data_IF_596571569857
#
_entry.id   IF_596571569857
#
_cell.length_a   1.000
_cell.length_b   1.000
_cell.length_c   1.000
_cell.angle_alpha   90.00
_cell.angle_beta   90.00
_cell.angle_gamma   90.00
#
_symmetry.space_group_name_H-M   'P 1'
#
loop_
_entity.id
_entity.type
_entity.pdbx_description
1 polymer ?
#
# COMPACT_ATOMS: atom_id res chain seq x y z
N UNK A 1 28.94 0.98 6.82
CA UNK A 1 27.89 -0.21 7.40
C UNK A 1 26.85 0.15 8.08
N UNK A 2 25.90 0.71 7.90
CA UNK A 2 24.26 1.13 8.44
C UNK A 2 23.39 -0.27 8.62
N UNK A 3 23.17 -0.10 9.94
CA UNK A 3 22.48 -1.15 10.81
C UNK A 3 21.22 -1.00 9.73
N UNK A 4 20.74 -2.15 8.70
CA UNK A 4 19.92 -2.20 8.17
C UNK A 4 18.27 -2.54 9.06
N UNK A 5 17.43 -1.26 9.74
CA UNK A 5 16.29 -1.74 10.28
C UNK A 5 15.22 -2.72 10.01
N UNK A 6 15.41 -3.76 9.17
CA UNK A 6 14.89 -4.86 9.18
C UNK A 6 15.76 -5.65 9.02
N UNK A 7 16.75 -5.89 9.66
CA UNK A 7 17.70 -6.98 9.99
C UNK A 7 16.61 -8.27 11.13
N UNK A 8 15.98 -7.47 11.65
CA UNK A 8 15.59 -8.77 12.74
C UNK A 8 14.20 -9.51 12.07
N UNK A 9 13.90 -9.34 11.42
CA UNK A 9 13.37 -10.27 10.18
C UNK A 9 13.38 -11.58 9.81
N UNK A 10 13.93 -12.77 10.90
CA UNK A 10 14.22 -13.58 10.84
C UNK A 10 12.71 -15.01 10.47
N UNK A 11 12.90 -15.96 9.79
CA UNK A 11 11.67 -16.13 8.43
C UNK A 11 11.14 -17.34 9.55
N UNK A 12 10.90 -17.38 11.11
CA UNK A 12 10.77 -18.08 12.05
C UNK A 12 10.06 -18.06 13.37
N UNK A 13 9.45 -16.84 13.16
CA UNK A 13 8.82 -16.18 14.70
C UNK A 13 7.28 -16.94 14.39
N UNK A 14 6.51 -17.52 14.99
CA UNK A 14 5.47 -18.01 15.67
C UNK A 14 5.03 -17.57 16.60
N UNK A 15 4.10 -17.24 16.58
CA UNK A 15 3.26 -16.62 17.71
C UNK A 15 2.97 -15.42 17.89
N UNK A 16 1.95 -14.74 19.20
CA UNK A 16 1.85 -13.35 19.16
C UNK A 16 2.46 -12.60 19.85
N UNK A 17 4.09 -12.56 20.06
CA UNK A 17 5.03 -12.11 20.51
C UNK A 17 6.22 -11.84 19.18
N UNK A 18 5.76 -12.59 17.77
CA UNK A 18 6.02 -12.38 16.60
C UNK A 18 5.41 -11.13 16.55
N UNK A 19 3.86 -11.40 16.39
CA UNK A 19 3.03 -10.27 15.82
C UNK A 19 3.44 -8.70 16.21
N UNK A 20 3.74 -8.71 17.90
CA UNK A 20 3.65 -7.44 18.15
C UNK A 20 5.36 -7.28 17.73
N UNK A 21 6.61 -8.13 17.67
CA UNK A 21 7.73 -7.62 17.22
C UNK A 21 7.52 -7.04 16.02
N UNK A 22 7.15 -7.56 15.15
CA UNK A 22 6.74 -6.94 13.52
C UNK A 22 6.34 -5.74 13.92
N UNK A 23 5.23 -5.12 14.30
CA UNK A 23 4.47 -4.03 14.78
C UNK A 23 5.48 -3.19 15.12
N UNK A 24 6.04 -2.95 16.34
CA UNK A 24 7.09 -2.72 16.74
C UNK A 24 7.91 -2.49 16.02
N UNK A 25 8.55 -2.84 14.73
CA UNK A 25 9.94 -2.79 14.17
C UNK A 25 8.88 -1.89 12.78
N UNK A 26 7.83 -2.37 12.10
CA UNK A 26 7.17 -1.41 11.46
C UNK A 26 7.07 0.14 11.82
N UNK A 27 5.97 0.29 13.79
CA UNK A 27 6.30 1.46 13.66
C UNK A 27 7.58 2.25 13.68
N UNK A 28 8.66 1.77 13.98
CA UNK A 28 10.19 2.38 14.28
C UNK A 28 10.59 2.88 13.02
N UNK A 29 10.45 1.32 12.18
CA UNK A 29 11.12 2.00 10.99
C UNK A 29 9.83 3.66 10.16
N UNK A 30 9.13 3.44 10.50
CA UNK A 30 7.85 4.46 9.64
C UNK A 30 8.51 5.57 10.26
N UNK A 31 8.82 5.46 11.92
CA UNK A 31 8.96 7.04 12.52
C UNK A 31 10.42 7.71 12.22
N UNK A 32 11.30 6.55 11.95
CA UNK A 32 12.67 7.17 11.39
C UNK A 32 12.67 7.74 9.45
N UNK A 33 11.64 6.89 8.97
CA UNK A 33 11.64 7.64 7.85
C UNK A 33 10.89 8.87 7.83
N UNK A 34 9.71 9.22 8.73
CA UNK A 34 9.30 10.48 8.64
C UNK A 34 10.55 11.51 9.79
N UNK A 35 11.19 11.08 10.41
CA UNK A 35 12.40 11.77 10.62
C UNK A 35 13.35 12.26 9.94
N UNK A 36 13.56 11.24 8.45
CA UNK A 36 14.74 11.27 8.03
C UNK A 36 13.62 12.26 6.63
N UNK A 37 12.88 12.58 6.61
CA UNK A 37 12.25 13.05 5.28
C UNK A 37 12.87 12.42 3.89
N UNK A 38 12.42 10.78 3.89
CA UNK A 38 12.84 10.05 2.88
C UNK A 38 11.99 9.34 2.72
N UNK A 39 11.07 10.07 1.15
CA UNK A 39 9.94 9.05 0.36
C UNK A 39 10.57 8.20 -0.06
N UNK A 40 11.83 7.85 -0.82
CA UNK A 40 11.85 6.95 -1.38
C UNK A 40 12.20 5.67 -0.59
N UNK A 41 13.05 5.48 0.68
CA UNK A 41 13.17 4.66 1.31
C UNK A 41 11.46 4.11 2.02
N UNK A 42 10.95 5.01 2.22
CA UNK A 42 9.41 4.86 2.59
C UNK A 42 8.91 3.73 1.63
N UNK A 43 9.25 3.48 0.20
CA UNK A 43 8.18 2.58 -0.63
C UNK A 43 9.14 1.35 -0.62
N UNK A 44 10.76 1.03 -0.02
CA UNK A 44 11.20 0.18 -0.14
C UNK A 44 10.96 -0.24 1.25
N UNK A 45 10.41 0.19 2.15
CA UNK A 45 9.40 -0.52 3.83
C UNK A 45 8.55 -1.28 2.95
N UNK A 46 6.88 -0.47 1.96
CA UNK A 46 6.16 -1.09 1.80
C UNK A 46 6.22 -1.93 1.01
N UNK A 47 7.30 -2.51 0.21
CA UNK A 47 7.91 -3.54 -0.67
C UNK A 47 8.24 -4.85 0.19
N UNK A 48 9.29 -4.39 1.70
CA UNK A 48 9.35 -5.59 2.11
C UNK A 48 8.36 -5.73 3.23
N UNK A 49 7.24 -5.50 3.57
CA UNK A 49 6.42 -5.95 4.48
C UNK A 49 5.75 -7.27 4.59
N UNK A 50 5.07 -7.30 3.19
CA UNK A 50 4.64 -8.60 2.93
C UNK A 50 5.89 -9.65 3.08
N UNK A 51 6.97 -9.57 2.80
CA UNK A 51 7.75 -10.98 2.59
C UNK A 51 8.31 -11.13 3.81
N UNK A 52 8.60 -10.00 4.60
CA UNK A 52 8.78 -10.05 5.98
C UNK A 52 7.81 -10.61 7.01
N UNK A 53 6.49 -10.26 6.71
CA UNK A 53 5.55 -10.23 7.75
C UNK A 53 4.38 -11.56 7.12
N UNK A 54 4.58 -11.87 6.09
CA UNK A 54 3.36 -13.12 5.17
C UNK A 54 3.33 -14.38 6.09
N UNK A 55 4.36 -14.44 7.34
CA UNK A 55 4.43 -15.78 8.49
C UNK A 55 3.79 -15.32 9.52
N UNK A 56 3.81 -13.79 9.58
CA UNK A 56 3.25 -13.66 11.04
C UNK A 56 1.88 -13.52 11.41
N UNK A 57 1.39 -14.13 13.18
CA UNK A 57 0.11 -14.38 12.96
C UNK A 57 -0.38 -13.12 13.11
N UNK A 58 -1.58 -12.35 12.86
CA UNK A 58 -2.56 -11.02 12.14
C UNK A 58 -3.09 -11.62 13.34
N UNK A 59 -3.87 -12.08 13.73
CA UNK A 59 -5.04 -12.49 14.63
C UNK A 59 -5.59 -11.57 16.15
N UNK A 60 -3.83 -11.07 16.28
CA UNK A 60 -4.44 -10.00 17.17
C UNK A 60 -4.52 -8.51 16.77
N UNK A 61 -4.31 -8.15 15.07
CA UNK A 61 -4.61 -6.58 14.97
C UNK A 61 -3.13 -5.91 14.75
N UNK A 62 -2.53 -5.86 16.23
CA UNK A 62 -1.10 -5.17 16.32
C UNK A 62 -0.18 -4.62 15.17
N UNK A 63 -0.05 -5.82 13.94
CA UNK A 63 0.66 -5.59 12.80
C UNK A 63 -0.45 -5.08 11.79
N UNK A 64 -1.78 -4.86 11.78
CA UNK A 64 -2.27 -4.41 10.85
C UNK A 64 -2.82 -3.07 11.39
N UNK A 65 -2.58 -2.55 12.81
CA UNK A 65 -2.87 -1.27 13.31
C UNK A 65 -1.55 -0.11 13.13
N UNK A 66 -0.74 -0.96 12.87
CA UNK A 66 0.93 -0.33 12.94
C UNK A 66 1.01 0.09 11.10
N UNK A 67 0.34 -0.91 10.29
CA UNK A 67 0.69 -0.71 9.25
C UNK A 67 -0.22 0.20 8.23
N UNK A 68 -1.56 0.34 9.12
CA UNK A 68 -2.79 1.35 9.13
C UNK A 68 -2.22 2.43 9.58
N UNK A 69 -1.43 2.85 10.68
CA UNK A 69 -0.57 4.34 11.18
C UNK A 69 0.63 3.87 10.18
N UNK A 70 0.98 3.33 9.56
CA UNK A 70 2.30 3.49 8.24
C UNK A 70 1.73 4.13 7.25
N UNK A 71 0.67 3.86 6.67
CA UNK A 71 -0.25 4.49 6.04
C UNK A 71 -0.64 5.98 5.75
N UNK A 72 -0.97 5.89 7.17
CA UNK A 72 -1.48 7.55 7.60
C UNK A 72 -0.47 8.53 7.39
N UNK A 73 0.96 7.94 8.10
CA UNK A 73 1.70 8.74 8.10
C UNK A 73 2.85 9.30 7.05
N UNK A 74 2.99 8.28 6.65
CA UNK A 74 3.84 7.69 5.03
C UNK A 74 2.71 8.63 3.90
N UNK A 75 1.64 8.78 4.17
CA UNK A 75 0.99 9.23 2.69
C UNK A 75 1.37 11.00 2.64
N UNK A 76 1.05 11.79 3.68
CA UNK A 76 1.85 12.93 3.97
C UNK A 76 2.97 13.11 3.45
N UNK A 77 3.80 12.57 3.80
CA UNK A 77 5.51 12.41 3.87
C UNK A 77 5.65 12.52 2.00
N UNK A 78 4.90 11.20 1.41
CA UNK A 78 4.87 11.01 -0.13
C UNK A 78 4.22 12.23 -1.40
N UNK A 79 3.53 12.86 -0.20
CA UNK A 79 2.69 14.25 -0.93
C UNK A 79 3.48 15.56 -1.10
N UNK A 80 4.46 15.40 0.30
CA UNK A 80 5.35 16.87 0.40
C UNK A 80 6.01 16.85 -0.81
N UNK A 81 6.58 15.38 -1.02
CA UNK A 81 7.57 15.21 -2.18
C UNK A 81 6.97 14.64 -3.42
N UNK A 82 6.02 15.35 -3.66
CA UNK A 82 4.82 14.98 -4.69
C UNK A 82 5.33 16.52 -6.18
N UNK A 83 6.31 17.13 -6.01
CA UNK A 83 6.68 18.35 -6.97
C UNK A 83 7.61 17.77 -7.89
N UNK A 84 8.43 16.86 -7.57
CA UNK A 84 8.95 16.11 -8.99
C UNK A 84 8.15 14.73 -9.76
N UNK A 85 7.18 14.86 -10.42
CA UNK A 85 6.11 14.03 -11.18
C UNK A 85 6.97 12.95 -11.98
N UNK A 86 7.65 12.69 -11.72
CA UNK A 86 8.69 11.90 -12.76
C UNK A 86 9.46 10.66 -11.44
N UNK A 87 10.11 11.56 -10.36
CA UNK A 87 10.01 10.55 -8.74
C UNK A 87 8.92 10.07 -8.24
N UNK A 88 7.61 10.98 -8.36
CA UNK A 88 6.53 10.45 -7.60
C UNK A 88 6.05 9.44 -8.70
N UNK A 89 6.16 9.05 -9.67
CA UNK A 89 5.41 8.26 -10.84
C UNK A 89 6.20 6.82 -10.61
N UNK A 90 7.50 6.72 -10.53
CA UNK A 90 8.58 6.14 -10.02
C UNK A 90 8.02 4.99 -9.18
N UNK A 91 7.76 5.85 -7.67
CA UNK A 91 7.78 5.46 -6.23
C UNK A 91 5.98 5.15 -6.41
N UNK A 92 5.28 5.64 -7.25
CA UNK A 92 3.90 4.92 -7.31
C UNK A 92 3.89 3.22 -7.98
N UNK A 93 4.56 3.32 -9.60
CA UNK A 93 4.80 2.08 -9.75
C UNK A 93 5.85 1.21 -8.81
N UNK A 94 6.71 1.59 -8.29
CA UNK A 94 7.31 0.65 -7.16
C UNK A 94 5.93 0.25 -5.94
N UNK A 95 5.68 1.23 -5.25
CA UNK A 95 4.37 0.96 -4.65
C UNK A 95 3.17 -0.22 -5.09
N UNK A 96 2.88 0.34 -6.02
CA UNK A 96 1.88 -0.64 -7.19
C UNK A 96 2.33 -1.84 -7.04
N UNK A 97 3.64 -2.38 -7.61
CA UNK A 97 4.39 -4.13 -7.25
C UNK A 97 4.29 -4.52 -6.29
N UNK A 98 4.90 -3.45 -5.23
CA UNK A 98 4.27 -4.21 -3.65
C UNK A 98 3.05 -4.39 -3.16
N UNK A 99 2.01 -3.44 -3.31
CA UNK A 99 0.82 -4.18 -3.58
C UNK A 99 0.03 -5.60 -4.62
N UNK A 100 0.68 -5.44 -6.05
CA UNK A 100 -0.04 -6.56 -6.17
C UNK A 100 0.74 -8.22 -5.70
N UNK A 101 2.18 -7.77 -5.14
CA UNK A 101 3.11 -8.83 -4.33
C UNK A 101 2.22 -9.66 -3.13
N UNK A 102 1.06 -8.62 -2.65
CA UNK A 102 0.24 -9.05 -1.20
C UNK A 102 -0.65 -9.71 -1.48
N UNK A 103 -0.74 -11.31 -0.83
CA UNK A 103 -1.45 -12.02 -1.07
C UNK A 103 -3.13 -12.39 -0.09
N UNK A 104 -2.06 -11.40 1.03
CA UNK A 104 -2.78 -10.99 2.37
C UNK A 104 -3.77 -9.93 2.82
N UNK A 105 -3.58 -9.27 1.70
CA UNK A 105 -3.84 -7.60 2.22
C UNK A 105 -3.52 -6.95 3.49
N UNK A 106 -2.03 -7.57 3.43
CA UNK A 106 -1.15 -6.51 5.03
C UNK A 106 -1.25 -5.02 3.99
N UNK A 107 -1.04 -4.30 2.63
CA UNK A 107 -0.69 -3.34 1.88
C UNK A 107 -2.23 -2.86 1.71
N UNK A 108 -3.25 -3.08 1.85
CA UNK A 108 -4.66 -2.75 1.42
C UNK A 108 -4.65 -1.22 2.20
N UNK A 109 -4.17 -0.90 3.70
CA UNK A 109 -4.03 0.37 3.88
C UNK A 109 -3.22 1.73 2.41
N UNK A 110 -2.52 1.13 1.64
CA UNK A 110 -1.47 1.96 1.20
C UNK A 110 -2.22 2.25 0.03
N UNK A 111 -3.55 1.14 -0.50
CA UNK A 111 -3.88 0.77 -1.74
C UNK A 111 -5.36 1.56 -1.59
N UNK A 112 -5.75 1.47 -0.42
CA UNK A 112 -7.36 2.18 -0.16
C UNK A 112 -6.74 3.84 -0.66
N UNK A 113 -5.49 4.34 0.13
CA UNK A 113 -4.92 5.94 -0.36
C UNK A 113 -4.51 5.99 -1.75
N UNK A 114 -4.65 5.05 -2.25
CA UNK A 114 -4.22 5.28 -3.74
C UNK A 114 -4.55 7.01 -4.77
N UNK A 115 -5.43 7.16 -4.50
CA UNK A 115 -6.32 8.05 -5.30
C UNK A 115 -5.62 9.81 -5.00
N UNK A 116 -5.83 9.41 -3.57
CA UNK A 116 -5.06 10.44 -2.39
C UNK A 116 -3.88 10.24 -3.34
N UNK A 117 -3.25 9.36 -2.73
CA UNK A 117 -1.48 9.42 -3.65
C UNK A 117 -0.67 9.65 -4.96
N UNK A 118 -1.90 9.52 -5.89
CA UNK A 118 -1.81 9.97 -6.93
C UNK A 118 -1.45 11.97 -6.82
N UNK A 119 -1.51 12.36 -6.40
CA UNK A 119 -1.72 14.26 -5.86
C UNK A 119 -2.42 14.80 -7.21
N UNK A 120 -2.65 14.38 -8.07
CA UNK A 120 -3.17 15.13 -9.02
C UNK A 120 -4.33 14.32 -9.70
N UNK A 121 -5.13 14.79 -10.03
CA UNK A 121 -6.86 14.18 -10.91
C UNK A 121 -5.90 13.40 -12.13
N UNK A 122 -4.85 14.13 -12.74
CA UNK A 122 -4.87 13.51 -14.60
C UNK A 122 -4.08 12.34 -13.99
N UNK A 123 -3.07 12.04 -13.09
CA UNK A 123 -2.78 11.05 -12.46
C UNK A 123 -3.16 9.61 -12.02
N UNK A 124 -4.59 9.90 -10.72
CA UNK A 124 -5.44 9.57 -10.67
C UNK A 124 -6.40 8.77 -11.59
N UNK A 125 -6.76 9.41 -12.73
CA UNK A 125 -7.23 9.18 -13.62
C UNK A 125 -6.41 8.16 -14.95
N UNK A 126 -5.55 8.34 -14.98
CA UNK A 126 -4.60 7.24 -15.80
C UNK A 126 -4.00 5.66 -14.88
N UNK A 127 -3.75 5.91 -13.75
CA UNK A 127 -3.87 4.89 -12.82
C UNK A 127 -5.37 4.16 -13.11
N UNK A 128 -6.32 4.70 -12.99
CA UNK A 128 -7.92 4.37 -12.86
C UNK A 128 -8.29 3.73 -14.64
N UNK A 129 -7.66 4.25 -15.49
CA UNK A 129 -7.69 3.52 -16.75
C UNK A 129 -6.83 2.16 -16.69
N UNK A 130 -5.37 2.58 -16.53
CA UNK A 130 -4.59 1.24 -16.29
C UNK A 130 -5.43 0.15 -15.78
N UNK A 131 -6.06 0.25 -14.08
CA UNK A 131 -6.59 -1.01 -13.39
C UNK A 131 -7.96 -1.52 -14.00
N UNK A 132 -9.00 -0.49 -14.07
CA UNK A 132 -9.86 -0.79 -14.51
C UNK A 132 -10.12 -2.10 -15.01
N UNK A 133 -9.80 -2.77 -16.56
CA UNK A 133 -10.07 -3.79 -17.42
C UNK A 133 -9.65 -5.00 -16.77
N UNK A 134 -8.76 -4.80 -15.24
CA UNK A 134 -8.33 -6.38 -14.52
C UNK A 134 -9.20 -6.14 -13.68
N UNK A 135 -9.87 -4.80 -12.79
CA UNK A 135 -10.76 -5.40 -11.61
C UNK A 135 -12.22 -5.73 -12.43
N UNK A 136 -12.72 -5.49 -13.76
CA UNK A 136 -13.99 -5.85 -14.22
C UNK A 136 -13.65 -7.63 -14.91
N UNK A 137 -12.56 -7.91 -15.03
CA UNK A 137 -12.34 -9.14 -15.79
C UNK A 137 -12.17 -10.10 -14.43
N UNK A 138 -11.71 -9.57 -13.12
CA UNK A 138 -11.84 -10.82 -12.09
C UNK A 138 -12.95 -10.53 -11.45
N UNK A 139 -13.69 -9.70 -11.62
CA UNK A 139 -14.89 -9.63 -10.52
C UNK A 139 -16.11 -10.27 -11.87
N UNK A 140 -16.19 -10.00 -12.85
CA UNK A 140 -16.92 -10.90 -14.22
C UNK A 140 -17.24 -12.56 -13.92
N UNK A 141 -15.23 -13.05 -13.34
CA UNK A 141 -15.34 -14.45 -13.06
C UNK A 141 -15.93 -14.55 -11.86
N UNK A 142 -15.59 -13.68 -10.66
CA UNK A 142 -16.09 -14.18 -9.61
C UNK A 142 -16.35 -12.72 -8.76
N UNK A 143 -17.16 -12.22 -8.34
CA UNK A 143 -17.48 -10.92 -7.71
C UNK A 143 -16.84 -10.81 -6.33
N UNK A 144 -16.85 -12.09 -5.60
CA UNK A 144 -16.41 -12.34 -4.75
C UNK A 144 -14.75 -12.17 -4.34
N UNK A 145 -14.40 -12.58 -5.60
CA UNK A 145 -12.55 -12.54 -5.60
C UNK A 145 -11.95 -11.49 -5.32
N UNK A 146 -11.10 -11.84 -4.69
CA UNK A 146 -10.14 -10.86 -3.81
C UNK A 146 -9.46 -10.08 -5.32
N UNK A 147 -9.44 -8.98 -6.05
CA UNK A 147 -8.01 -8.47 -7.18
C UNK A 147 -7.37 -7.31 -6.22
N UNK A 148 -5.74 -7.46 -6.33
CA UNK A 148 -5.20 -6.88 -5.54
C UNK A 148 -5.35 -5.13 -6.00
N UNK A 149 -6.11 -5.30 -7.70
CA UNK A 149 -6.20 -4.04 -7.95
C UNK A 149 -7.33 -3.56 -7.71
N UNK A 150 -8.48 -3.76 -6.96
CA UNK A 150 -9.45 -3.05 -6.84
C UNK A 150 -9.87 -2.13 -6.04
N UNK A 151 -8.84 -2.20 -5.06
CA UNK A 151 -8.74 -0.60 -4.09
C UNK A 151 -8.27 0.16 -4.13
N UNK A 152 -6.71 0.34 -5.13
CA UNK A 152 -6.70 1.56 -5.99
C UNK A 152 -7.22 1.56 -7.11
N UNK A 153 -7.80 1.17 -7.87
CA UNK A 153 -8.87 1.22 -8.70
C UNK A 153 -9.76 2.22 -7.99
N UNK A 154 -10.40 1.98 -7.68
CA UNK A 154 -11.84 2.42 -7.05
C UNK A 154 -11.44 3.96 -6.17
N UNK A 155 -10.13 3.67 -5.28
CA UNK A 155 -9.57 5.00 -4.96
C UNK A 155 -9.16 6.00 -5.99
N UNK A 156 -8.55 5.78 -7.11
CA UNK A 156 -8.13 6.16 -7.95
C UNK A 156 -9.41 6.58 -9.20
N UNK A 157 -10.48 5.98 -9.21
CA UNK A 157 -12.15 6.73 -9.66
C UNK A 157 -12.63 7.74 -9.28
N UNK A 158 -12.19 7.65 -7.58
CA UNK A 158 -13.06 8.45 -6.45
C UNK A 158 -12.27 9.67 -6.65
N UNK A 159 -10.63 9.79 -7.20
CA UNK A 159 -9.73 10.96 -7.16
C UNK A 159 -10.02 11.95 -8.48
N UNK A 160 -10.25 11.04 -9.40
CA UNK A 160 -10.58 11.04 -10.48
C UNK A 160 -11.26 11.90 -11.07
N UNK A 161 -12.44 12.19 -9.89
CA UNK A 161 -14.04 12.44 -10.13
C UNK A 161 -14.79 11.37 -10.82
N UNK A 162 -14.59 10.47 -11.22
CA UNK A 162 -15.28 9.61 -11.97
C UNK A 162 -16.47 8.91 -11.32
N UNK A 163 -17.43 9.45 -11.00
CA UNK A 163 -18.26 8.80 -10.19
C UNK A 163 -19.36 8.00 -11.13
N UNK A 164 -19.83 7.92 -12.70
CA UNK A 164 -20.59 7.50 -13.67
C UNK A 164 -19.62 6.14 -13.44
N UNK A 165 -18.66 5.97 -13.25
CA UNK A 165 -17.45 4.61 -14.00
C UNK A 165 -17.29 3.94 -12.39
N UNK A 166 -17.13 4.78 -11.36
CA UNK A 166 -17.53 4.12 -10.21
C UNK A 166 -18.92 3.48 -9.60
N UNK A 167 -19.80 3.94 -10.33
CA UNK A 167 -20.97 3.37 -9.78
C UNK A 167 -21.19 2.54 -10.69
N UNK A 168 -21.01 2.40 -12.00
CA UNK A 168 -20.92 1.46 -12.99
C UNK A 168 -20.16 0.36 -12.42
N UNK A 169 -19.28 0.21 -11.58
CA UNK A 169 -18.10 -0.65 -10.90
C UNK A 169 -19.69 -1.60 -10.34
N UNK A 170 -20.16 -1.34 -9.38
CA UNK A 170 -21.83 -1.87 -8.76
C UNK A 170 -22.53 -1.91 -9.10
N UNK A 171 -23.25 -1.74 -10.55
CA UNK A 171 -24.60 -2.03 -11.40
C UNK A 171 -24.11 -3.60 -12.08
N UNK A 172 -24.34 -4.46 -10.82
CA UNK A 172 -24.62 -5.93 -11.27
C UNK A 172 -26.31 -6.00 -11.92
#
# INVERSE_FOLDING_TARGET
>A
MADDPLSPFAPRAFGWRAGRQAAQAVRAATDALVKADDPASAVGLVSRLWPACMQVNRAHGDLDDAVERAAEVLTPLWLAHAADPAAHDARLEALWAAIEADRGGLTDPFAERWGTLCAERARADAWAKRLLPEVRKAWARDPAARAPAALPCLSALAAARKGAQLLAMFAV
#
